data_IF_269754355169
#
_entry.id   IF_269754355169
#
_cell.length_a   1.000
_cell.length_b   1.000
_cell.length_c   1.000
_cell.angle_alpha   90.00
_cell.angle_beta   90.00
_cell.angle_gamma   90.00
#
_symmetry.space_group_name_H-M   'P 1'
#
loop_
_entity.id
_entity.type
_entity.pdbx_description
1 polymer ?
#
# COMPACT_ATOMS: atom_id res chain seq x y z
N UNK A 1 5.14 -31.89 -0.20
CA UNK A 1 6.31 -30.86 -0.36
C UNK A 1 7.46 -31.33 0.81
N UNK A 2 9.22 -31.41 0.31
CA UNK A 2 10.10 -31.06 1.31
C UNK A 2 9.61 -30.06 2.28
N UNK A 3 10.21 -30.54 3.50
CA UNK A 3 10.54 -29.42 4.70
C UNK A 3 10.94 -28.14 4.02
N UNK A 4 10.59 -26.87 4.22
CA UNK A 4 11.04 -25.62 3.85
C UNK A 4 12.00 -25.43 5.07
N UNK A 5 13.36 -25.28 4.52
CA UNK A 5 14.35 -24.95 5.03
C UNK A 5 14.48 -23.85 5.53
N UNK A 6 15.28 -23.50 6.87
CA UNK A 6 15.24 -22.32 7.86
C UNK A 6 16.44 -21.43 7.60
N UNK A 7 16.48 -20.21 7.33
CA UNK A 7 17.42 -19.38 6.79
C UNK A 7 17.08 -17.99 6.22
N UNK A 8 18.31 -17.36 6.12
CA UNK A 8 17.94 -16.41 5.08
C UNK A 8 17.86 -16.54 3.26
N UNK A 9 17.10 -15.98 3.17
CA UNK A 9 17.04 -16.48 1.18
C UNK A 9 16.68 -15.10 0.48
N UNK A 10 16.90 -15.66 -0.93
CA UNK A 10 16.36 -14.26 -1.81
C UNK A 10 14.46 -14.99 -1.97
N UNK A 11 13.38 -13.99 -2.24
CA UNK A 11 12.46 -14.46 -2.37
C UNK A 11 11.86 -13.42 -3.70
N UNK A 12 11.92 -14.42 -4.75
CA UNK A 12 10.50 -13.97 -5.46
C UNK A 12 9.43 -14.05 -6.00
N UNK A 13 8.24 -13.44 -5.50
CA UNK A 13 7.14 -13.59 -5.17
C UNK A 13 6.41 -12.78 -5.86
N UNK A 14 5.46 -13.98 -6.46
CA UNK A 14 4.04 -13.35 -7.51
C UNK A 14 3.69 -12.54 -7.21
N UNK A 15 3.01 -11.96 -8.36
CA UNK A 15 2.06 -10.72 -8.64
C UNK A 15 0.39 -11.18 -7.13
N UNK A 16 0.18 -11.87 -7.43
CA UNK A 16 -1.20 -12.53 -6.90
C UNK A 16 -1.00 -12.63 -5.00
N UNK A 17 0.40 -12.80 -4.71
CA UNK A 17 1.12 -12.86 -3.25
C UNK A 17 1.48 -11.17 -3.01
N UNK A 18 2.32 -10.28 -4.36
CA UNK A 18 2.30 -9.11 -3.54
C UNK A 18 1.29 -8.28 -3.58
N UNK A 19 0.06 -8.71 -4.32
CA UNK A 19 -0.67 -7.23 -3.87
C UNK A 19 -1.44 -7.51 -2.18
N UNK A 20 -1.47 -8.65 -1.76
CA UNK A 20 -1.74 -8.25 -0.13
C UNK A 20 -0.63 -7.18 0.52
N UNK A 21 0.43 -8.03 0.18
CA UNK A 21 2.30 -7.36 1.00
C UNK A 21 1.78 -5.75 0.74
N UNK A 22 1.70 -5.18 -0.59
CA UNK A 22 1.93 -4.12 -0.87
C UNK A 22 -0.26 -3.20 0.01
N UNK A 23 -1.34 -4.29 -0.02
CA UNK A 23 -2.04 -3.25 0.38
C UNK A 23 -2.14 -3.07 2.31
N UNK A 24 -0.93 -3.73 3.12
CA UNK A 24 -0.73 -3.66 4.23
C UNK A 24 0.25 -3.09 4.51
N UNK A 25 1.39 -2.88 4.08
CA UNK A 25 2.79 -2.66 4.04
C UNK A 25 2.68 -1.09 3.84
N UNK A 26 2.21 -0.96 2.75
CA UNK A 26 2.08 0.64 1.76
C UNK A 26 0.22 1.03 2.32
N UNK A 27 -0.53 0.39 1.55
CA UNK A 27 -1.96 0.75 1.35
C UNK A 27 -2.23 1.49 2.74
N UNK A 28 -2.34 0.49 3.56
CA UNK A 28 -2.75 1.30 4.96
C UNK A 28 -1.67 1.84 5.80
N UNK A 29 -0.85 2.04 5.57
CA UNK A 29 0.21 2.88 6.47
C UNK A 29 0.27 4.54 5.63
N UNK A 30 -0.43 4.40 4.29
CA UNK A 30 -0.19 5.80 3.94
C UNK A 30 -1.63 6.14 4.30
N UNK A 31 -2.76 5.83 4.60
CA UNK A 31 -3.82 6.54 5.02
C UNK A 31 -3.98 7.39 6.27
N UNK A 32 -4.16 9.07 5.54
CA UNK A 32 -3.90 9.81 6.51
C UNK A 32 -4.68 10.15 7.93
N UNK A 33 -5.90 9.81 8.13
CA UNK A 33 -6.07 9.71 9.45
C UNK A 33 -5.69 8.48 10.50
N UNK A 34 -4.94 7.73 9.71
CA UNK A 34 -4.71 6.61 10.72
C UNK A 34 -3.22 6.80 11.16
N UNK A 35 -2.07 7.71 9.99
CA UNK A 35 -1.03 8.51 11.10
C UNK A 35 -1.52 9.57 11.68
N UNK A 36 -2.97 10.64 11.93
CA UNK A 36 -2.87 11.26 12.42
C UNK A 36 -3.77 10.44 14.12
N UNK A 37 -4.35 9.13 13.79
CA UNK A 37 -4.42 8.10 14.97
C UNK A 37 -6.04 7.72 15.62
N UNK A 38 -6.66 8.32 14.13
CA UNK A 38 -8.52 8.04 14.27
C UNK A 38 -8.81 6.72 14.45
N UNK A 39 -7.97 5.89 13.47
CA UNK A 39 -8.48 4.66 13.44
C UNK A 39 -6.98 3.47 14.44
N UNK A 40 -6.79 4.44 15.37
CA UNK A 40 -5.15 3.32 16.48
C UNK A 40 -6.54 2.23 17.10
N UNK A 41 -7.58 2.45 17.38
CA UNK A 41 -8.24 1.68 18.47
C UNK A 41 -8.33 0.44 17.70
N UNK A 42 -8.92 0.49 15.98
CA UNK A 42 -9.63 -0.57 15.56
C UNK A 42 -8.54 -1.33 14.39
N UNK A 43 -7.84 -0.79 14.17
CA UNK A 43 -7.25 -1.36 12.76
C UNK A 43 -5.43 -0.73 13.13
N UNK A 44 -4.86 -0.56 14.34
CA UNK A 44 -3.64 0.01 14.35
C UNK A 44 -3.49 1.34 13.69
N UNK A 45 -1.57 1.56 13.78
CA UNK A 45 -1.32 2.70 13.64
C UNK A 45 -0.53 2.45 12.20
N UNK A 46 0.00 4.09 11.79
CA UNK A 46 0.92 3.94 11.03
C UNK A 46 2.68 4.14 11.32
N UNK A 47 3.49 3.48 10.72
CA UNK A 47 5.14 3.94 11.16
C UNK A 47 5.09 5.42 10.50
N UNK A 48 4.41 6.18 9.79
CA UNK A 48 4.22 7.28 9.14
C UNK A 48 4.52 8.32 9.59
N UNK A 49 4.72 9.54 10.24
CA UNK A 49 4.43 11.09 10.34
C UNK A 49 3.89 11.80 9.53
N UNK A 50 2.85 12.56 9.72
CA UNK A 50 2.21 14.01 8.33
C UNK A 50 3.33 14.46 8.19
N UNK A 51 5.06 14.73 8.57
CA UNK A 51 5.65 15.25 8.15
C UNK A 51 6.59 14.64 7.74
N UNK A 52 6.13 13.31 7.46
CA UNK A 52 7.15 12.48 6.87
C UNK A 52 7.71 12.51 6.07
N UNK A 53 6.46 13.15 4.93
CA UNK A 53 6.45 12.95 3.52
C UNK A 53 7.38 14.37 2.84
N UNK A 54 7.49 15.20 4.12
CA UNK A 54 8.47 16.17 3.55
C UNK A 54 10.06 16.04 4.12
N UNK A 55 10.33 14.94 4.83
CA UNK A 55 11.76 14.40 4.93
C UNK A 55 12.58 13.95 3.91
N UNK A 56 11.79 13.45 2.65
CA UNK A 56 12.52 12.41 1.07
C UNK A 56 12.90 11.33 2.18
N UNK A 57 12.07 10.88 3.17
CA UNK A 57 11.81 9.44 3.36
C UNK A 57 11.66 8.42 2.36
N UNK A 58 12.64 7.07 2.17
CA UNK A 58 13.32 6.53 1.61
C UNK A 58 12.20 5.32 2.30
N UNK A 59 11.27 4.56 1.60
CA UNK A 59 10.34 3.77 1.30
C UNK A 59 11.17 2.59 1.15
N UNK A 60 11.46 2.72 -0.12
CA UNK A 60 11.86 1.22 -0.37
C UNK A 60 13.08 1.46 -1.72
N UNK A 61 13.42 0.84 -2.68
CA UNK A 61 14.42 0.54 -3.64
C UNK A 61 13.83 1.30 -4.60
N UNK A 62 14.58 2.11 -5.63
CA UNK A 62 14.74 3.04 -6.78
C UNK A 62 13.62 2.50 -7.46
N UNK A 63 13.23 0.64 -7.81
CA UNK A 63 11.92 0.17 -8.59
C UNK A 63 10.65 0.19 -7.72
N UNK A 64 10.74 0.55 -6.71
CA UNK A 64 9.18 0.45 -6.05
C UNK A 64 8.92 2.09 -6.51
N UNK A 65 7.58 2.21 -7.58
CA UNK A 65 6.70 3.10 -7.67
C UNK A 65 5.25 2.67 -7.04
N UNK A 66 4.63 2.87 -6.51
CA UNK A 66 3.01 2.90 -6.02
C UNK A 66 2.15 3.84 -6.08
N UNK A 67 1.32 3.82 -6.73
CA UNK A 67 -0.12 4.71 -6.84
C UNK A 67 -1.67 4.07 -6.58
N UNK A 68 -2.24 4.75 -5.78
CA UNK A 68 -3.07 4.66 -5.11
C UNK A 68 -4.38 5.32 -6.72
N UNK A 69 -5.00 4.74 -7.40
CA UNK A 69 -5.82 5.10 -8.79
C UNK A 69 -7.42 4.51 -8.86
N UNK A 70 -8.27 5.70 -9.01
CA UNK A 70 -9.60 5.41 -8.51
C UNK A 70 -9.87 5.29 -10.20
N UNK A 71 -9.42 5.09 -10.71
CA UNK A 71 -9.43 6.14 -12.34
C UNK A 71 -9.43 4.57 -13.80
N UNK A 72 -8.94 3.63 -12.65
CA UNK A 72 -8.82 2.43 -13.55
C UNK A 72 -10.09 2.11 -13.95
N UNK A 73 -10.11 1.69 -15.63
CA UNK A 73 -11.51 0.85 -15.81
C UNK A 73 -11.78 -0.85 -15.46
N UNK A 74 -13.03 -0.89 -14.98
CA UNK A 74 -13.19 -2.04 -14.14
C UNK A 74 -12.26 -2.54 -12.81
N UNK A 75 -11.64 -1.72 -12.00
CA UNK A 75 -10.60 -1.65 -11.13
C UNK A 75 -12.05 -2.10 -9.57
N UNK A 76 -11.65 -2.41 -9.31
CA UNK A 76 -13.20 -2.84 -7.90
C UNK A 76 -12.65 -1.44 -7.19
N UNK A 77 -11.48 -0.90 -6.81
CA UNK A 77 -11.61 0.23 -5.82
C UNK A 77 -11.75 1.52 -6.94
N UNK A 78 -12.40 1.59 -8.15
CA UNK A 78 -12.52 2.35 -9.33
C UNK A 78 -14.18 3.29 -9.00
N UNK A 79 -14.11 4.73 -9.42
CA UNK A 79 -15.55 5.09 -8.68
C UNK A 79 -15.57 6.37 -9.52
N UNK A 80 -16.64 7.12 -9.65
CA UNK A 80 -16.28 8.54 -10.46
C UNK A 80 -16.24 10.19 -9.20
N UNK A 81 -16.28 9.42 -8.12
CA UNK A 81 -16.37 10.83 -7.44
C UNK A 81 -16.29 10.01 -5.86
N UNK A 82 -15.18 9.92 -4.52
CA UNK A 82 -15.60 9.50 -3.60
C UNK A 82 -16.88 10.37 -2.35
N UNK A 83 -16.82 9.92 -1.33
CA UNK A 83 -18.17 10.16 -0.56
C UNK A 83 -17.90 11.60 0.05
N UNK A 84 -17.05 12.17 -0.66
CA UNK A 84 -16.80 13.50 -0.13
C UNK A 84 -16.73 14.42 -1.38
N UNK A 85 -17.61 13.18 -2.29
CA UNK A 85 -17.48 14.47 -3.91
C UNK A 85 -16.69 14.80 -4.70
N UNK A 86 -15.17 14.52 -3.92
CA UNK A 86 -14.16 14.63 -4.65
C UNK A 86 -13.55 13.84 -6.19
N UNK A 87 -13.49 14.14 -6.61
CA UNK A 87 -13.20 13.42 -8.53
C UNK A 87 -12.25 12.28 -8.12
N UNK A 88 -12.57 11.24 -9.09
CA UNK A 88 -11.88 10.20 -8.88
C UNK A 88 -10.34 10.51 -9.56
N UNK A 89 -9.43 9.82 -9.12
CA UNK A 89 -8.09 10.87 -9.41
C UNK A 89 -7.05 9.31 -9.08
N UNK A 90 -6.03 10.32 -9.81
CA UNK A 90 -4.46 8.57 -9.33
C UNK A 90 -3.48 9.60 -8.80
N UNK A 91 -3.27 9.29 -7.65
CA UNK A 91 -2.34 9.88 -6.47
C UNK A 91 -0.79 8.62 -6.91
N UNK A 92 0.37 9.60 -7.01
CA UNK A 92 1.60 8.31 -6.85
C UNK A 92 1.90 8.59 -5.36
N UNK A 93 1.62 7.78 -4.52
CA UNK A 93 1.94 7.80 -3.32
C UNK A 93 3.61 7.50 -2.65
N UNK A 94 4.13 6.81 -3.75
CA UNK A 94 5.68 6.34 -3.99
C UNK A 94 5.88 6.45 -5.09
N UNK A 95 7.05 6.76 -5.36
CA UNK A 95 8.10 7.09 -6.53
C UNK A 95 9.60 6.90 -6.41
N UNK A 96 9.93 5.84 -7.06
CA UNK A 96 11.01 5.57 -7.09
C UNK A 96 11.57 5.45 -5.51
N UNK A 97 11.07 4.56 -4.81
CA UNK A 97 11.32 4.23 -3.00
C UNK A 97 11.14 5.80 -2.49
N UNK A 98 10.83 6.60 -2.82
CA UNK A 98 11.05 8.18 -2.23
C UNK A 98 9.37 7.91 -1.45
N UNK A 99 8.39 8.54 -0.41
CA UNK A 99 7.13 8.60 -0.31
C UNK A 99 7.01 10.32 -0.79
N UNK A 100 5.97 10.31 -1.49
CA UNK A 100 5.78 11.57 -2.19
C UNK A 100 4.06 12.18 -2.10
N UNK A 101 3.01 10.97 -1.37
CA UNK A 101 1.87 11.78 -0.76
C UNK A 101 1.02 10.65 -0.23
N UNK A 102 0.43 10.99 0.52
CA UNK A 102 -0.82 10.06 1.51
C UNK A 102 -1.61 9.93 0.90
N UNK A 103 -3.00 9.15 1.15
CA UNK A 103 -4.55 8.82 0.98
C UNK A 103 -5.02 9.92 1.66
N UNK A 104 -5.62 11.00 1.28
CA UNK A 104 -6.40 12.17 1.80
C UNK A 104 -7.92 12.65 2.12
N UNK A 105 -8.38 12.87 2.83
CA UNK A 105 -9.77 13.17 2.94
C UNK A 105 -10.13 14.75 2.56
N UNK A 106 -10.66 15.47 2.46
CA UNK A 106 -11.13 17.04 2.61
C UNK A 106 -10.44 17.57 4.19
N UNK A 107 -10.92 16.50 4.80
CA UNK A 107 -10.37 17.24 6.35
C UNK A 107 -9.16 17.09 7.10
N UNK A 108 -8.66 15.61 6.75
CA UNK A 108 -7.12 15.10 6.86
C UNK A 108 -6.31 16.07 5.73
N UNK A 109 -6.43 16.19 4.76
CA UNK A 109 -5.51 16.98 3.84
C UNK A 109 -5.59 18.48 3.98
N UNK A 110 -6.63 18.91 4.41
CA UNK A 110 -6.03 20.42 5.03
C UNK A 110 -5.48 20.64 6.42
N UNK A 111 -5.27 19.80 6.96
CA UNK A 111 -4.48 19.71 7.94
C UNK A 111 -2.69 19.99 7.48
N UNK A 112 -2.31 19.45 6.48
CA UNK A 112 -1.29 19.44 6.09
C UNK A 112 -1.01 20.43 4.92
N UNK A 113 -2.17 21.55 4.02
CA UNK A 113 -1.93 21.96 3.97
C UNK A 113 -1.91 21.71 2.41
N UNK A 114 -2.64 20.07 2.34
CA UNK A 114 -2.94 19.62 0.86
C UNK A 114 -4.61 19.96 0.59
N UNK A 115 -4.87 19.42 -0.95
CA UNK A 115 -5.97 19.00 -1.06
C UNK A 115 -6.22 17.68 -1.29
N UNK A 116 -7.29 16.89 -0.84
CA UNK A 116 -8.04 15.75 -0.99
C UNK A 116 -7.52 15.55 -2.48
N UNK A 117 -7.11 13.79 -2.12
CA UNK A 117 -6.55 13.03 -2.99
C UNK A 117 -8.15 12.14 -3.77
N UNK A 118 -9.39 12.43 -3.07
CA UNK A 118 -10.42 11.43 -3.67
C UNK A 118 -10.58 9.98 -2.73
N UNK A 119 -9.78 9.60 -1.74
CA UNK A 119 -10.09 8.19 -1.04
C UNK A 119 -10.51 8.77 0.43
N UNK A 120 -11.68 9.59 -0.07
CA UNK A 120 -12.70 9.07 1.52
C UNK A 120 -13.65 8.52 1.15
N UNK A 121 -13.75 7.13 2.02
CA UNK A 121 -14.66 6.14 1.64
C UNK A 121 -15.75 5.91 2.69
N UNK A 122 -17.07 5.42 2.73
CA UNK A 122 -18.11 5.00 3.69
C UNK A 122 -18.51 3.79 3.09
N UNK A 123 -18.85 2.55 4.02
CA UNK A 123 -19.73 1.84 3.21
C UNK A 123 -20.83 1.71 3.57
N UNK A 124 -21.66 2.93 3.52
CA UNK A 124 -23.21 2.84 3.10
C UNK A 124 -23.45 4.40 4.19
N UNK A 125 -24.65 4.95 3.37
CA UNK A 125 -25.00 6.59 3.74
C UNK A 125 -25.01 6.82 5.00
N UNK A 126 -25.25 5.81 6.35
CA UNK A 126 -25.13 5.66 7.65
C UNK A 126 -24.00 5.75 8.37
N UNK A 127 -22.66 5.71 7.60
CA UNK A 127 -21.58 5.39 7.94
C UNK A 127 -20.81 6.85 7.28
N UNK A 128 -19.69 7.24 8.70
CA UNK A 128 -19.32 7.86 8.39
C UNK A 128 -17.77 7.47 7.42
N UNK A 129 -17.72 8.43 6.52
CA UNK A 129 -16.38 8.09 5.62
C UNK A 129 -15.22 8.36 6.24
N UNK A 130 -14.27 7.42 6.16
CA UNK A 130 -12.83 7.38 6.42
C UNK A 130 -12.29 7.23 5.03
N UNK A 131 -10.80 8.04 5.27
CA UNK A 131 -9.60 7.91 4.60
C UNK A 131 -9.49 5.88 3.97
N UNK A 132 -9.41 5.59 2.98
CA UNK A 132 -9.81 4.76 2.24
C UNK A 132 -9.09 4.16 1.34
N UNK A 133 -8.17 3.21 1.22
CA UNK A 133 -7.44 2.73 -0.52
C UNK A 133 -8.84 3.01 -1.74
N UNK A 134 -7.76 2.85 -2.65
CA UNK A 134 -9.20 2.58 -3.97
C UNK A 134 -7.95 1.50 -4.56
N UNK A 135 -7.63 1.79 -5.93
CA UNK A 135 -6.61 0.62 -6.63
C UNK A 135 -5.15 0.85 -6.13
N UNK A 136 -4.71 0.32 -5.31
CA UNK A 136 -3.10 0.28 -4.66
C UNK A 136 -2.44 -0.08 -5.79
N UNK A 137 -1.69 -0.13 -6.85
CA UNK A 137 -0.68 -0.58 -7.57
C UNK A 137 0.61 -0.69 -7.64
N UNK A 138 1.35 -1.65 -7.31
CA UNK A 138 2.98 -1.33 -7.49
C UNK A 138 3.21 -1.05 -9.50
N UNK A 139 3.74 0.00 -9.69
CA UNK A 139 4.09 -0.13 -11.05
C UNK A 139 4.60 -1.55 -12.01
N UNK A 140 4.64 -1.46 -12.92
CA UNK A 140 5.74 -2.48 -13.46
C UNK A 140 7.06 -2.02 -14.03
N UNK A 141 8.29 -2.70 -12.86
CA UNK A 141 9.48 -2.54 -13.77
C UNK A 141 9.75 -3.28 -14.94
N UNK A 142 11.66 -3.27 -14.94
CA UNK A 142 11.76 -3.48 -16.57
C UNK A 142 12.20 -4.75 -16.69
N UNK A 143 11.85 -6.01 -15.51
CA UNK A 143 13.02 -7.04 -15.58
C UNK A 143 11.79 -7.97 -15.58
N UNK A 144 12.24 -9.09 -16.39
CA UNK A 144 11.24 -10.27 -16.59
C UNK A 144 11.61 -11.37 -15.50
N UNK A 145 10.45 -12.22 -15.45
CA UNK A 145 10.36 -13.49 -14.33
C UNK A 145 11.83 -13.77 -14.24
N UNK A 146 12.41 -14.26 -15.92
CA UNK A 146 13.70 -15.14 -16.10
C UNK A 146 14.69 -14.52 -15.53
N UNK A 147 14.62 -13.08 -15.73
CA UNK A 147 15.71 -12.14 -15.19
C UNK A 147 15.64 -12.26 -14.15
N UNK A 148 15.18 -12.30 -13.06
CA UNK A 148 14.92 -12.31 -11.35
C UNK A 148 15.38 -13.41 -11.24
N UNK A 149 14.82 -14.87 -11.68
CA UNK A 149 15.55 -15.77 -11.48
C UNK A 149 16.92 -16.22 -11.45
N UNK A 150 17.38 -15.53 -12.67
CA UNK A 150 18.56 -15.58 -12.79
C UNK A 150 19.97 -14.56 -11.79
N UNK A 151 18.95 -14.14 -11.49
CA UNK A 151 19.74 -12.85 -10.40
C UNK A 151 19.92 -13.87 -9.03
N UNK A 152 19.15 -14.69 -8.81
CA UNK A 152 19.49 -15.81 -7.12
C UNK A 152 20.12 -16.84 -7.47
N UNK A 153 20.99 -16.88 -6.46
CA UNK A 153 22.01 -17.97 -6.33
C UNK A 153 20.83 -19.08 -5.62
N UNK A 154 20.44 -18.95 -4.35
CA UNK A 154 19.36 -20.17 -3.98
C UNK A 154 18.37 -18.97 -2.99
N UNK A 155 17.08 -19.44 -3.19
CA UNK A 155 16.01 -18.62 -2.92
C UNK A 155 14.61 -19.57 -3.52
N UNK A 156 13.42 -18.87 -3.15
CA UNK A 156 12.45 -19.28 -3.27
C UNK A 156 11.30 -18.49 -4.37
N UNK A 157 10.38 -19.23 -5.05
CA UNK A 157 9.72 -18.15 -5.56
C UNK A 157 7.98 -18.81 -5.01
N UNK A 158 7.55 -17.83 -4.71
CA UNK A 158 6.28 -17.56 -3.94
C UNK A 158 4.93 -17.14 -4.57
N UNK A 159 4.46 -18.61 -4.97
CA UNK A 159 3.14 -17.96 -6.01
C UNK A 159 2.04 -17.74 -4.95
N UNK A 160 1.52 -18.79 -3.88
CA UNK A 160 0.20 -18.42 -3.57
C UNK A 160 0.21 -18.57 -1.75
N UNK A 161 -0.26 -16.96 -1.34
CA UNK A 161 -0.50 -16.90 0.21
C UNK A 161 -1.89 -18.08 1.20
N UNK A 162 -0.95 -18.23 2.12
CA UNK A 162 -1.51 -19.19 3.19
C UNK A 162 -2.11 -18.22 4.10
N UNK A 163 -1.31 -17.28 4.80
CA UNK A 163 -1.61 -16.40 6.11
C UNK A 163 -1.01 -15.54 5.91
N UNK A 164 -1.53 -13.82 6.41
CA UNK A 164 -0.84 -12.75 6.59
C UNK A 164 -0.81 -12.62 8.15
N UNK A 165 0.10 -11.80 8.36
CA UNK A 165 -0.39 -10.84 9.55
C UNK A 165 1.05 -9.74 9.95
N UNK A 166 0.37 -8.63 10.55
CA UNK A 166 1.07 -7.15 10.27
C UNK A 166 1.11 -6.53 11.97
N UNK A 167 2.44 -5.74 12.22
CA UNK A 167 1.72 -5.34 13.79
C UNK A 167 0.97 -4.15 13.83
N UNK A 168 0.89 -3.55 15.11
CA UNK A 168 -0.14 -2.34 15.05
C UNK A 168 0.61 -0.99 14.54
N UNK A 169 2.26 -1.35 14.62
CA UNK A 169 2.34 0.24 13.75
C UNK A 169 3.09 -0.10 12.28
N UNK A 170 2.55 -1.07 12.00
CA UNK A 170 3.13 -1.53 10.35
C UNK A 170 4.60 -1.73 10.37
N UNK A 171 5.63 -2.25 11.41
CA UNK A 171 7.02 -1.86 11.51
C UNK A 171 7.10 -3.51 10.55
N UNK A 172 6.60 -4.37 11.24
CA UNK A 172 6.83 -5.73 11.08
C UNK A 172 5.49 -6.35 9.94
N UNK A 173 6.32 -7.53 9.71
CA UNK A 173 4.77 -8.45 9.26
C UNK A 173 5.78 -9.53 8.59
N UNK A 174 4.92 -10.77 8.76
CA UNK A 174 4.61 -12.27 8.28
C UNK A 174 3.74 -12.59 7.48
N UNK A 175 4.09 -13.78 6.73
CA UNK A 175 3.24 -13.89 5.91
C UNK A 175 3.54 -16.02 5.77
N UNK A 176 3.01 -16.42 5.68
CA UNK A 176 3.23 -18.17 5.00
C UNK A 176 2.79 -18.31 3.41
N UNK A 177 3.66 -19.00 2.79
CA UNK A 177 3.13 -19.65 1.43
C UNK A 177 2.45 -20.58 1.58
N UNK A 178 2.19 -20.82 0.19
CA UNK A 178 1.36 -22.43 -0.05
C UNK A 178 1.89 -22.93 -0.98
#
# INVERSE_FOLDING_TARGET
AEQCPSGHYDLIIDSSQMALQIHESIGHATELDRIFGSEAAYAGMSFLLPGTINDNFKYGSEFVTVVADATIPKGLGSFGYDDDGVKAQKTVLIDKGMLKNYQTSRDTASKIGQLSNGTNRADGWSNIPIVRMTNINLLPGSFELDELIKGIDDGFYLCTNKSWSIDDKRLNFQFSCG
#
